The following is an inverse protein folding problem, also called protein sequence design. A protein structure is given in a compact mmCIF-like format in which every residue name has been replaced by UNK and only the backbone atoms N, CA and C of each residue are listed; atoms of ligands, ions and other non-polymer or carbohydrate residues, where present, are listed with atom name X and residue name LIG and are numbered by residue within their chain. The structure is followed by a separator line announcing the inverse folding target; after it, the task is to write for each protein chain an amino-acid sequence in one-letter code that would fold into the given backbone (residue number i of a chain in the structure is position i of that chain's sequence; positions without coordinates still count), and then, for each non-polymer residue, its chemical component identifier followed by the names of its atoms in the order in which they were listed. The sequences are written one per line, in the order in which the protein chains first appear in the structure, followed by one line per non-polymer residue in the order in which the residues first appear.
data_IF_051409062327
#
_entry.id   IF_051409062327
#
_cell.length_a   1.000
_cell.length_b   1.000
_cell.length_c   1.000
_cell.angle_alpha   90.00
_cell.angle_beta   90.00
_cell.angle_gamma   90.00
#
_symmetry.space_group_name_H-M   'P 1'
#
loop_
_entity.id
_entity.type
_entity.pdbx_description
1 polymer ?
#
# COMPACT_ATOMS: atom_id res chain seq x y z
N UNK A 1 -52.61 29.82 6.82
CA UNK A 1 -51.92 29.62 6.75
C UNK A 1 -51.30 31.13 7.44
N UNK A 2 -50.52 31.29 8.74
CA UNK A 2 -50.27 32.10 9.42
C UNK A 2 -48.22 32.38 9.32
N UNK A 3 -48.55 33.84 8.71
CA UNK A 3 -47.30 34.20 8.30
C UNK A 3 -46.66 34.78 9.34
N UNK A 4 -45.66 34.04 10.29
CA UNK A 4 -45.00 34.52 10.87
C UNK A 4 -43.95 36.08 10.65
N UNK A 5 -44.86 37.45 11.19
CA UNK A 5 -43.94 38.50 10.84
C UNK A 5 -42.24 37.71 11.75
N UNK A 6 -41.36 37.77 11.25
CA UNK A 6 -40.39 37.95 11.75
C UNK A 6 -40.12 39.20 12.20
N UNK A 7 -40.00 39.46 13.62
CA UNK A 7 -39.74 40.55 14.30
C UNK A 7 -38.61 41.23 13.96
N UNK A 8 -38.43 42.79 13.69
CA UNK A 8 -37.45 43.24 13.21
C UNK A 8 -36.14 43.32 14.58
N UNK A 9 -34.98 42.80 14.16
CA UNK A 9 -33.64 42.46 14.58
C UNK A 9 -33.54 43.81 15.70
N UNK A 10 -32.99 43.83 17.19
CA UNK A 10 -32.82 44.75 18.35
C UNK A 10 -31.39 44.85 17.84
N UNK A 11 -30.57 46.26 18.02
CA UNK A 11 -29.30 46.29 18.37
C UNK A 11 -28.77 45.61 19.14
N UNK A 12 -29.28 45.11 19.99
CA UNK A 12 -28.89 43.94 21.10
C UNK A 12 -28.60 42.48 20.70
N UNK A 13 -29.56 42.06 19.72
CA UNK A 13 -29.61 40.99 18.97
C UNK A 13 -28.19 41.17 17.97
N UNK A 14 -27.86 42.35 16.95
CA UNK A 14 -26.86 42.39 16.30
C UNK A 14 -25.77 42.30 16.91
N UNK A 15 -25.84 43.25 17.95
CA UNK A 15 -24.04 43.18 18.62
C UNK A 15 -24.30 41.34 19.15
N UNK A 16 -25.22 40.84 19.29
CA UNK A 16 -24.67 39.33 19.96
C UNK A 16 -24.15 38.57 18.52
N UNK A 17 -24.80 39.08 17.31
CA UNK A 17 -25.01 37.81 16.40
C UNK A 17 -23.25 38.83 15.93
N UNK A 18 -22.92 39.88 15.68
CA UNK A 18 -21.49 40.03 15.19
C UNK A 18 -20.82 39.72 16.27
N UNK A 19 -21.02 39.39 17.46
CA UNK A 19 -20.00 39.52 18.56
C UNK A 19 -19.54 37.67 18.30
N UNK A 20 -20.42 37.11 18.08
CA UNK A 20 -20.33 35.57 18.04
C UNK A 20 -19.74 34.98 16.95
N UNK A 21 -20.17 36.23 15.03
CA UNK A 21 -19.35 36.14 14.02
C UNK A 21 -17.90 36.16 14.46
N UNK A 22 -17.70 37.31 15.00
CA UNK A 22 -16.03 37.48 14.83
C UNK A 22 -15.65 36.66 16.06
N UNK A 23 -15.75 35.98 17.00
CA UNK A 23 -15.70 35.09 17.98
C UNK A 23 -15.34 33.75 17.39
N UNK A 24 -15.98 33.57 16.50
CA UNK A 24 -16.08 32.12 15.96
C UNK A 24 -15.01 32.18 14.52
N UNK A 25 -14.78 33.07 14.18
CA UNK A 25 -14.02 33.72 13.37
C UNK A 25 -12.52 34.00 13.54
N UNK A 26 -12.51 34.08 15.07
CA UNK A 26 -11.19 34.43 15.90
C UNK A 26 -10.92 32.87 16.38
N UNK A 27 -11.83 32.04 16.87
CA UNK A 27 -11.74 30.65 16.94
C UNK A 27 -11.06 29.34 15.99
N UNK A 28 -11.79 29.87 14.74
CA UNK A 28 -11.75 29.30 13.33
C UNK A 28 -10.17 29.14 13.19
N UNK A 29 -9.53 30.18 13.35
CA UNK A 29 -8.40 31.03 12.67
C UNK A 29 -6.86 30.67 13.87
N UNK A 30 -7.57 30.46 15.14
CA UNK A 30 -6.57 30.53 15.96
C UNK A 30 -6.71 28.57 16.17
N UNK A 31 -7.34 27.83 15.14
CA UNK A 31 -7.74 25.98 15.55
C UNK A 31 -6.75 25.85 14.15
N UNK A 32 -7.16 26.90 13.13
CA UNK A 32 -6.63 26.22 11.68
C UNK A 32 -4.62 25.96 12.18
N UNK A 33 -3.81 26.50 12.58
CA UNK A 33 -2.87 25.81 12.30
C UNK A 33 -2.64 24.58 12.88
N UNK A 34 -3.10 24.89 13.94
CA UNK A 34 -3.12 23.51 14.54
C UNK A 34 -3.22 21.67 13.97
N UNK A 35 -4.17 22.22 13.02
CA UNK A 35 -5.21 21.11 12.14
C UNK A 35 -3.69 20.99 11.00
N UNK A 36 -3.13 22.33 10.43
CA UNK A 36 -2.26 22.31 9.25
C UNK A 36 -1.45 21.51 9.78
N UNK A 37 -0.92 21.43 11.34
CA UNK A 37 0.67 20.71 12.17
C UNK A 37 0.47 19.25 11.74
N UNK A 38 -1.16 18.61 11.94
CA UNK A 38 -1.10 17.26 11.26
C UNK A 38 -1.02 16.87 9.83
N UNK A 39 -0.38 17.91 8.95
CA UNK A 39 -0.47 17.41 7.79
C UNK A 39 1.23 16.50 7.90
N UNK A 40 1.84 16.15 6.96
CA UNK A 40 3.03 15.21 6.50
C UNK A 40 4.13 16.75 6.34
N UNK A 41 4.69 16.47 7.25
CA UNK A 41 6.15 17.33 6.44
C UNK A 41 6.77 17.57 5.24
N UNK A 42 7.40 18.38 4.76
CA UNK A 42 7.67 18.10 3.69
C UNK A 42 9.43 17.27 3.35
N UNK A 43 10.21 16.92 4.72
CA UNK A 43 10.80 15.63 4.31
C UNK A 43 10.37 14.18 4.23
N UNK A 44 9.17 14.24 5.35
CA UNK A 44 8.07 12.93 4.72
C UNK A 44 7.43 12.53 3.18
N UNK A 45 7.10 14.15 3.12
CA UNK A 45 6.45 14.15 1.17
C UNK A 45 7.47 13.68 0.23
N UNK A 46 8.84 14.18 0.62
CA UNK A 46 10.02 13.99 -0.17
C UNK A 46 10.07 12.50 -0.19
N UNK A 47 10.26 11.61 0.95
CA UNK A 47 10.38 10.06 1.19
C UNK A 47 9.55 9.35 0.60
N UNK A 48 8.51 10.09 0.26
CA UNK A 48 6.85 9.28 -0.26
C UNK A 48 6.94 8.27 -1.73
N UNK A 49 7.98 9.09 -2.58
CA UNK A 49 8.42 7.89 -3.37
C UNK A 49 9.76 7.80 -3.66
N UNK A 50 10.34 6.37 -4.12
CA UNK A 50 11.37 6.13 -4.98
C UNK A 50 11.92 5.64 -5.58
N UNK A 51 12.93 6.11 -6.68
CA UNK A 51 13.24 5.67 -8.06
C UNK A 51 14.19 4.12 -7.59
N UNK A 52 13.82 3.29 -8.59
CA UNK A 52 14.87 1.73 -8.05
C UNK A 52 15.39 0.81 -9.33
N UNK A 53 16.61 1.35 -9.24
CA UNK A 53 17.21 0.82 -10.59
C UNK A 53 17.20 -0.97 -10.37
N UNK A 54 16.30 -1.68 -11.93
CA UNK A 54 16.44 -2.65 -11.68
C UNK A 54 17.46 -3.53 -12.59
N UNK A 55 18.37 -3.06 -13.42
CA UNK A 55 18.84 -3.45 -14.45
C UNK A 55 19.85 -4.77 -13.85
N UNK A 56 20.44 -4.50 -12.73
CA UNK A 56 21.77 -5.25 -12.29
C UNK A 56 20.53 -6.64 -11.66
N UNK A 57 19.44 -7.13 -11.30
CA UNK A 57 18.74 -7.64 -10.73
C UNK A 57 18.25 -9.32 -11.60
N UNK A 58 19.07 -10.06 -11.68
CA UNK A 58 19.17 -11.75 -12.36
C UNK A 58 17.64 -12.06 -11.85
N UNK A 59 17.04 -12.80 -13.28
CA UNK A 59 16.07 -13.86 -12.85
C UNK A 59 16.15 -15.01 -11.46
N UNK A 60 15.22 -15.02 -10.57
CA UNK A 60 15.22 -15.60 -9.67
C UNK A 60 15.95 -15.14 -8.44
N UNK A 61 16.41 -13.66 -8.57
CA UNK A 61 17.06 -12.95 -7.02
C UNK A 61 15.70 -12.05 -7.17
N UNK A 62 15.61 -11.51 -5.72
CA UNK A 62 14.95 -10.54 -5.02
C UNK A 62 15.99 -9.44 -4.62
N UNK A 63 15.82 -8.23 -4.75
CA UNK A 63 16.65 -7.36 -3.89
C UNK A 63 15.43 -6.55 -2.92
N UNK A 64 15.74 -6.05 -1.55
CA UNK A 64 15.06 -5.51 -0.82
C UNK A 64 15.65 -4.02 -0.94
N UNK A 65 14.65 -3.09 -0.64
CA UNK A 65 15.13 -1.64 -0.45
C UNK A 65 13.92 -1.38 0.60
N UNK A 66 14.28 -0.37 1.00
CA UNK A 66 13.28 0.36 2.04
C UNK A 66 12.28 1.57 1.55
N UNK A 67 11.37 1.48 1.58
CA UNK A 67 10.17 2.87 1.29
C UNK A 67 9.36 2.58 2.57
N UNK A 68 8.72 4.27 2.96
CA UNK A 68 8.49 4.57 4.00
C UNK A 68 7.95 3.68 5.13
N UNK A 69 9.85 3.36 5.79
CA UNK A 69 10.13 2.41 6.58
C UNK A 69 9.68 1.02 6.78
N UNK A 70 9.42 0.72 5.66
CA UNK A 70 8.85 -0.84 5.27
C UNK A 70 9.67 -1.45 4.22
N UNK A 71 10.32 -2.72 4.40
CA UNK A 71 10.82 -3.51 3.45
C UNK A 71 9.84 -3.61 2.09
N UNK A 72 11.40 -3.61 1.06
CA UNK A 72 10.34 -3.95 -0.35
C UNK A 72 10.94 -4.66 -1.35
N UNK A 73 10.54 -5.55 -1.46
CA UNK A 73 10.83 -6.75 -2.32
C UNK A 73 10.79 -6.10 -3.60
N UNK A 74 11.74 -6.46 -4.53
CA UNK A 74 11.46 -6.26 -5.78
C UNK A 74 12.35 -7.86 -6.69
N UNK A 75 11.99 -8.83 -6.94
CA UNK A 75 11.91 -9.94 -7.74
C UNK A 75 11.94 -9.96 -9.37
N UNK A 76 12.67 -10.60 -9.82
CA UNK A 76 12.74 -10.66 -10.84
C UNK A 76 12.60 -12.23 -11.38
N UNK A 77 11.75 -12.77 -11.91
CA UNK A 77 11.09 -13.88 -11.75
C UNK A 77 11.74 -15.00 -13.14
N UNK A 78 11.88 -16.01 -12.63
CA UNK A 78 12.33 -17.15 -13.86
C UNK A 78 11.05 -17.26 -14.53
N UNK A 79 11.42 -18.05 -16.00
CA UNK A 79 9.90 -18.59 -16.94
C UNK A 79 9.24 -19.07 -16.40
N UNK A 80 9.76 -20.68 -15.33
CA UNK A 80 9.24 -21.33 -14.69
C UNK A 80 8.19 -20.98 -13.56
N UNK A 81 9.05 -19.73 -12.87
CA UNK A 81 7.94 -18.88 -11.54
C UNK A 81 6.67 -18.39 -12.25
N UNK A 82 7.22 -18.01 -13.23
CA UNK A 82 5.89 -17.22 -14.10
C UNK A 82 5.02 -18.04 -14.45
N UNK A 83 5.50 -19.20 -15.32
CA UNK A 83 4.33 -20.53 -15.64
C UNK A 83 3.38 -20.72 -14.07
N UNK A 84 4.50 -20.98 -13.19
CA UNK A 84 3.65 -21.19 -12.07
C UNK A 84 3.03 -20.43 -11.39
N UNK A 85 2.89 -19.38 -11.72
CA UNK A 85 2.63 -17.91 -11.15
C UNK A 85 0.56 -18.56 -11.66
N UNK A 86 0.63 -18.58 -13.05
CA UNK A 86 -0.66 -18.97 -14.16
C UNK A 86 -1.60 -19.87 -13.42
N UNK A 87 -0.95 -21.02 -13.22
CA UNK A 87 -1.38 -22.48 -12.87
C UNK A 87 -2.33 -21.76 -11.47
N UNK A 88 -1.94 -21.15 -10.40
CA UNK A 88 -2.81 -21.11 -9.31
C UNK A 88 -4.35 -20.41 -9.78
N UNK A 89 -5.22 -21.23 -9.13
CA UNK A 89 -6.78 -20.61 -9.24
C UNK A 89 -7.19 -19.59 -8.21
N UNK A 90 -7.90 -18.68 -8.35
CA UNK A 90 -7.90 -17.39 -7.40
C UNK A 90 -9.25 -18.29 -6.21
N UNK A 91 -9.71 -19.02 -6.76
CA UNK A 91 -10.78 -19.86 -5.36
C UNK A 91 -9.90 -20.59 -4.76
N UNK A 92 -8.34 -21.21 -4.60
CA UNK A 92 -8.23 -22.07 -3.42
C UNK A 92 -7.33 -20.72 -3.07
N UNK A 93 -7.42 -19.82 -2.63
CA UNK A 93 -6.58 -18.91 -2.32
C UNK A 93 -7.51 -18.70 -1.31
N UNK A 94 -6.58 -18.39 0.01
CA UNK A 94 -6.85 -18.09 1.43
C UNK A 94 -7.42 -16.39 1.30
N UNK A 95 -6.33 -15.56 0.51
CA UNK A 95 -6.97 -14.19 0.14
C UNK A 95 -7.21 -13.99 -1.52
N UNK A 96 -8.73 -14.43 -1.72
CA UNK A 96 -8.66 -13.71 -3.58
C UNK A 96 -8.66 -12.50 -3.60
N UNK A 97 -8.45 -11.52 -3.10
CA UNK A 97 -8.15 -9.78 -3.61
C UNK A 97 -6.44 -9.91 -3.69
N UNK A 98 -6.59 -9.19 -4.97
CA UNK A 98 -5.03 -8.56 -5.56
C UNK A 98 -4.25 -7.86 -4.49
N UNK A 99 -5.07 -7.13 -3.32
CA UNK A 99 -4.03 -5.87 -2.78
C UNK A 99 -2.92 -5.57 -3.60
N UNK A 100 -3.75 -4.84 -4.56
CA UNK A 100 -2.38 -3.42 -5.69
C UNK A 100 -3.31 -2.54 -5.40
N UNK A 101 -2.45 -1.53 -5.04
CA UNK A 101 -2.65 -0.11 -4.89
C UNK A 101 -2.62 0.25 -6.44
N UNK A 102 -2.45 -0.44 -7.12
CA UNK A 102 -2.65 0.01 -8.73
C UNK A 102 -3.96 -0.03 -9.36
N UNK A 103 -4.76 -1.11 -9.09
CA UNK A 103 -5.99 -2.08 -9.55
C UNK A 103 -7.14 -1.33 -8.39
N UNK A 104 -8.34 -1.58 -8.93
CA UNK A 104 -9.46 -1.65 -7.84
C UNK A 104 -9.39 -2.55 -6.78
N UNK A 105 -9.79 -2.10 -5.20
CA UNK A 105 -9.73 -3.00 -4.17
C UNK A 105 -10.29 -4.13 -4.59
N UNK A 106 -11.02 -4.46 -5.37
CA UNK A 106 -12.14 -5.98 -5.31
C UNK A 106 -10.77 -6.91 -6.62
N UNK A 107 -9.83 -5.76 -7.18
CA UNK A 107 -9.08 -6.94 -8.24
C UNK A 107 -9.47 -8.39 -7.45
N UNK A 108 -9.44 -9.65 -8.52
CA UNK A 108 -8.41 -10.62 -7.96
C UNK A 108 -7.24 -10.95 -8.06
N UNK A 109 -6.98 -11.75 -7.05
CA UNK A 109 -5.37 -12.32 -7.01
C UNK A 109 -5.21 -12.79 -8.45
N UNK A 110 -5.11 -12.67 -9.65
CA UNK A 110 -4.89 -13.78 -10.34
C UNK A 110 -3.23 -12.81 -10.81
N UNK A 111 -2.24 -13.80 -11.50
CA UNK A 111 -0.95 -13.30 -11.83
C UNK A 111 -1.09 -11.80 -12.60
N UNK A 112 -1.97 -11.56 -13.22
CA UNK A 112 -1.96 -10.56 -14.11
C UNK A 112 -2.36 -9.34 -13.38
N UNK A 113 -2.72 -9.28 -12.27
CA UNK A 113 -3.50 -8.61 -11.29
C UNK A 113 -2.63 -8.42 -9.89
N UNK A 114 -0.94 -8.88 -10.32
CA UNK A 114 -0.70 -9.21 -8.67
C UNK A 114 1.22 -8.45 -9.58
N UNK A 115 1.82 -8.45 -10.81
CA UNK A 115 2.34 -7.76 -11.12
C UNK A 115 2.36 -7.45 -13.02
N UNK A 116 2.70 -5.36 -12.82
CA UNK A 116 2.56 -4.92 -14.22
C UNK A 116 2.97 -5.62 -15.35
N UNK A 117 4.12 -5.90 -14.86
CA UNK A 117 5.01 -6.88 -16.26
C UNK A 117 5.31 -8.32 -15.23
N UNK A 118 4.66 -9.48 -16.40
CA UNK A 118 4.98 -10.67 -15.84
C UNK A 118 6.45 -11.32 -14.49
N UNK A 119 7.69 -10.51 -15.65
CA UNK A 119 8.66 -11.00 -14.91
C UNK A 119 9.33 -10.13 -13.93
N UNK A 120 8.04 -8.86 -12.92
CA UNK A 120 8.44 -8.19 -12.09
C UNK A 120 7.53 -8.04 -11.32
N UNK A 121 8.16 -8.66 -9.96
CA UNK A 121 7.24 -8.52 -8.78
C UNK A 121 7.74 -7.70 -7.72
N UNK A 122 6.81 -7.20 -7.59
CA UNK A 122 7.25 -5.37 -6.09
C UNK A 122 6.28 -5.91 -5.20
N UNK A 123 6.82 -5.79 -4.00
CA UNK A 123 5.53 -6.10 -3.09
C UNK A 123 6.20 -5.37 -1.21
N UNK A 124 5.54 -5.28 -0.77
CA UNK A 124 5.56 -4.38 0.44
C UNK A 124 5.98 -6.21 1.35
N UNK A 125 7.19 -6.27 1.90
CA UNK A 125 7.78 -6.77 2.34
C UNK A 125 7.76 -7.18 4.14
N UNK A 126 6.23 -6.98 4.25
CA UNK A 126 5.72 -7.46 5.82
C UNK A 126 4.65 -7.68 5.65
N UNK A 127 4.72 -9.18 6.37
CA UNK A 127 4.30 -10.29 6.62
C UNK A 127 2.26 -9.73 7.52
N UNK A 128 1.40 -10.16 7.02
CA UNK A 128 -0.01 -9.54 7.49
C UNK A 128 -0.20 -10.26 8.39
N UNK A 129 0.18 -11.10 9.21
CA UNK A 129 0.06 -11.85 10.32
C UNK A 129 0.09 -10.96 11.34
N UNK A 130 1.61 -10.16 11.59
CA UNK A 130 1.78 -9.49 12.69
C UNK A 130 3.18 -8.70 12.45
N UNK A 131 3.11 -8.35 10.97
CA UNK A 131 4.28 -7.70 10.50
C UNK A 131 6.23 -7.77 10.51
N UNK A 132 6.45 -8.90 10.51
CA UNK A 132 7.41 -10.26 10.38
C UNK A 132 7.56 -9.62 8.71
N UNK A 133 9.41 -9.26 8.93
CA UNK A 133 9.65 -9.48 7.31
C UNK A 133 9.35 -10.69 6.66
N UNK A 134 9.17 -11.54 5.74
CA UNK A 134 9.17 -12.53 5.35
C UNK A 134 10.58 -13.13 4.31
N UNK A 135 11.05 -13.96 4.39
CA UNK A 135 12.71 -14.19 3.92
C UNK A 135 12.27 -15.16 2.35
N UNK A 136 12.87 -14.49 1.45
CA UNK A 136 12.50 -14.81 0.04
C UNK A 136 13.78 -16.21 -0.73
N UNK A 137 12.82 -17.08 -1.75
CA UNK A 137 13.71 -18.17 -2.18
C UNK A 137 14.35 -17.60 -2.75
N UNK A 138 15.57 -18.15 -2.95
CA UNK A 138 16.59 -18.03 -4.29
C UNK A 138 16.89 -19.06 -4.52
N UNK A 139 17.60 -19.17 -5.56
CA UNK A 139 17.92 -20.22 -6.67
C UNK A 139 18.55 -21.46 -5.84
N UNK A 140 19.21 -21.08 -4.73
CA UNK A 140 19.99 -21.85 -4.34
C UNK A 140 19.68 -22.43 -2.67
N UNK A 141 18.31 -21.29 -2.53
CA UNK A 141 17.66 -21.95 -0.85
C UNK A 141 16.28 -21.49 -1.27
N UNK A 142 15.36 -22.47 -1.12
CA UNK A 142 14.08 -22.52 -1.42
C UNK A 142 13.19 -22.50 0.10
N UNK A 143 12.69 -21.27 0.35
CA UNK A 143 11.86 -21.07 1.29
C UNK A 143 10.28 -21.31 1.34
N UNK A 144 9.91 -22.48 2.22
CA UNK A 144 8.40 -22.38 2.25
C UNK A 144 8.24 -23.67 0.83
N UNK A 145 7.35 -24.55 1.06
CA UNK A 145 6.29 -25.11 0.01
C UNK A 145 6.44 -24.58 -1.98
N UNK A 146 6.27 -23.33 -1.60
CA UNK A 146 5.44 -22.68 -2.76
C UNK A 146 6.77 -21.65 -3.52
N UNK A 147 7.70 -22.08 -3.51
CA UNK A 147 8.80 -20.89 -3.86
C UNK A 147 9.10 -19.47 -3.91
N UNK A 148 8.33 -18.99 -2.93
CA UNK A 148 8.05 -17.65 -2.56
C UNK A 148 9.28 -16.45 -1.40
N UNK A 149 7.82 -16.20 -0.34
CA UNK A 149 8.22 -15.67 0.88
C UNK A 149 7.86 -16.91 2.00
N UNK A 150 8.85 -17.14 3.13
CA UNK A 150 8.53 -17.86 4.39
C UNK A 150 8.81 -16.85 5.24
N UNK A 151 7.67 -16.52 6.21
CA UNK A 151 7.71 -15.66 7.41
C UNK A 151 7.79 -17.06 8.65
N UNK A 152 8.83 -16.96 8.76
CA UNK A 152 9.68 -17.57 9.87
C UNK A 152 9.29 -17.43 11.56
N UNK A 153 8.29 -16.08 11.54
CA UNK A 153 7.77 -16.13 12.77
C UNK A 153 6.54 -16.92 13.26
N UNK A 154 5.72 -17.16 12.72
CA UNK A 154 4.70 -18.43 12.56
C UNK A 154 4.28 -18.98 11.35
N UNK A 155 4.91 -19.31 10.46
CA UNK A 155 5.32 -20.02 9.22
C UNK A 155 4.12 -19.96 8.38
N UNK A 156 4.19 -18.16 8.31
CA UNK A 156 2.75 -17.96 6.93
C UNK A 156 4.11 -18.42 5.31
N UNK A 157 3.11 -18.73 4.43
CA UNK A 157 4.08 -19.02 3.32
C UNK A 157 2.99 -18.41 2.21
N UNK A 158 4.02 -17.52 1.26
CA UNK A 158 3.24 -16.98 0.46
C UNK A 158 3.97 -17.63 -1.07
N UNK A 159 3.52 -17.44 -2.27
CA UNK A 159 3.76 -18.15 -3.72
C UNK A 159 4.58 -16.61 -4.15
N UNK A 160 5.40 -17.40 -5.04
CA UNK A 160 6.01 -15.95 -5.99
C UNK A 160 5.51 -15.02 -6.67
N UNK A 161 4.22 -14.51 -6.34
CA UNK A 161 3.18 -14.14 -6.55
C UNK A 161 3.02 -13.05 -5.26
N UNK A 162 3.29 -13.16 -4.02
CA UNK A 162 3.37 -12.83 -2.96
C UNK A 162 1.40 -13.11 -2.36
N UNK A 163 1.27 -14.09 -2.91
CA UNK A 163 -0.27 -14.46 -1.98
C UNK A 163 0.30 -15.47 -1.17
N UNK A 164 -0.44 -15.26 0.01
CA UNK A 164 -1.08 -16.68 1.00
C UNK A 164 -1.24 -17.59 0.55
N UNK A 165 -0.78 -18.86 0.63
CA UNK A 165 -0.82 -20.56 0.69
C UNK A 165 -1.27 -21.17 2.10
N UNK A 166 -0.55 -20.78 3.14
CA UNK A 166 -0.49 -21.57 4.13
C UNK A 166 0.04 -20.43 5.24
N UNK A 167 -0.50 -21.00 6.58
CA UNK A 167 -0.05 -19.70 8.03
C UNK A 167 -1.82 -19.37 8.33
N UNK A 168 -0.90 -18.58 9.35
CA UNK A 168 -1.51 -17.51 10.21
C UNK A 168 -2.02 -15.91 9.50
N UNK A 169 -1.00 -16.11 8.26
CA UNK A 169 -1.54 -14.74 7.78
C UNK A 169 -2.77 -14.31 6.72
N UNK A 170 -3.65 -13.16 7.05
CA UNK A 170 -4.85 -13.26 6.42
C UNK A 170 -4.97 -12.76 5.15
N UNK A 171 -4.15 -12.12 4.35
CA UNK A 171 -3.83 -11.68 3.40
C UNK A 171 -2.58 -11.72 2.63
N UNK A 172 -2.53 -11.86 1.31
CA UNK A 172 -2.11 -11.58 0.13
C UNK A 172 -0.86 -10.12 0.90
N UNK A 173 0.94 -10.50 0.21
CA UNK A 173 1.69 -9.31 0.39
C UNK A 173 1.11 -8.24 -0.70
N UNK A 174 1.10 -6.85 0.63
CA UNK A 174 0.87 -5.87 -0.27
C UNK A 174 1.27 -5.43 -1.48
N UNK A 175 0.49 -4.85 -2.82
CA UNK A 175 1.71 -4.32 -4.08
C UNK A 175 1.64 -3.12 -3.93
N UNK A 176 2.72 -2.41 -3.81
CA UNK A 176 2.51 -0.81 -3.55
C UNK A 176 2.31 -0.14 -4.71
N UNK A 177 1.36 1.17 -4.64
CA UNK A 177 1.21 1.83 -5.99
C UNK A 177 3.09 2.24 -6.64
N UNK A 178 2.92 1.70 -7.86
CA UNK A 178 4.58 1.77 -8.93
C UNK A 178 4.13 2.00 -10.07
N UNK A 179 5.16 2.37 -11.33
CA UNK A 179 5.15 2.60 -12.33
C UNK A 179 6.91 2.54 -12.75
N UNK A 180 6.47 1.94 -14.32
CA UNK A 180 8.15 1.71 -14.87
C UNK A 180 8.66 3.10 -15.19
N UNK A 181 9.52 3.96 -15.13
CA UNK A 181 9.98 4.81 -16.01
C UNK A 181 10.90 4.30 -17.19
N UNK A 182 11.37 2.79 -17.56
CA UNK A 182 12.28 2.72 -18.19
C UNK A 182 12.11 1.08 -18.12
N UNK A 183 12.91 0.31 -18.76
CA UNK A 183 13.09 -0.80 -19.00
C UNK A 183 13.75 -1.19 -17.88
N UNK A 184 14.78 -0.21 -17.25
CA UNK A 184 15.25 -0.09 -16.21
C UNK A 184 15.08 -0.01 -14.78
N UNK A 185 14.67 1.58 -14.88
CA UNK A 185 13.97 1.83 -13.81
C UNK A 185 11.91 1.83 -13.46
N UNK A 186 11.99 1.52 -11.77
CA UNK A 186 10.52 1.69 -11.37
C UNK A 186 10.90 2.82 -10.35
N UNK A 187 9.35 3.29 -10.32
CA UNK A 187 9.25 4.51 -9.58
C UNK A 187 8.15 4.00 -8.36
N UNK A 188 8.25 3.72 -7.39
CA UNK A 188 7.50 3.81 -6.31
C UNK A 188 6.63 4.66 -5.15
N UNK A 189 5.61 4.29 -5.30
CA UNK A 189 4.86 5.36 -4.43
C UNK A 189 4.39 6.98 -5.29
#
# INVERSE_FOLDING_TARGET
MAQSELAEPTRREFLYVATAAVGAVGAATCVSPFIDQMNPSADVLALASIEVDISSIRPGQTVTFTWRSHPLFVRRLTPDEIAATKEVKVEDLIDPLARNANLPENAPATDANRAMRPEWMVLVGVCTHLGCTPQASTPQVKQGDYGGWLCHCHGSQYDVAGRVRVGPAPRNLDVPPYAFLSDTRIKIG
#
